data_IF_918937137403
#
_entry.id   IF_918937137403
#
_cell.length_a   1.000
_cell.length_b   1.000
_cell.length_c   1.000
_cell.angle_alpha   90.00
_cell.angle_beta   90.00
_cell.angle_gamma   90.00
#
_symmetry.space_group_name_H-M   'P 1'
#
loop_
_entity.id
_entity.type
_entity.pdbx_description
1 polymer ?
#
# COMPACT_ATOMS: atom_id res chain seq x y z
N UNK A 1 -0.98 -0.59 -11.86
CA UNK A 1 -0.57 -0.70 -10.33
C UNK A 1 0.58 -1.48 -9.78
N UNK A 2 1.70 -0.92 -9.17
CA UNK A 2 3.04 -1.80 -9.06
C UNK A 2 2.76 -1.96 -7.37
N UNK A 3 4.05 -2.97 -7.00
CA UNK A 3 3.76 -4.04 -5.16
C UNK A 3 5.15 -3.47 -5.60
N UNK A 4 5.67 -3.30 -4.28
CA UNK A 4 7.01 -2.73 -3.82
C UNK A 4 7.01 -4.54 -2.09
N UNK A 5 7.52 -4.84 -2.27
CA UNK A 5 7.91 -5.53 -1.34
C UNK A 5 9.00 -5.40 -0.16
N UNK A 6 8.70 -4.75 0.97
CA UNK A 6 9.84 -4.18 1.77
C UNK A 6 10.43 -5.01 2.39
N UNK A 7 10.44 -6.20 2.29
CA UNK A 7 11.45 -7.38 3.14
C UNK A 7 11.37 -7.48 4.25
N UNK A 8 10.40 -6.98 5.20
CA UNK A 8 9.76 -7.05 6.58
C UNK A 8 7.82 -7.90 6.48
N UNK A 9 7.70 -8.50 5.62
CA UNK A 9 6.34 -8.84 5.43
C UNK A 9 5.74 -7.44 4.99
N UNK A 10 5.81 -6.78 4.64
CA UNK A 10 5.06 -5.52 4.54
C UNK A 10 5.17 -5.20 2.99
N UNK A 11 3.95 -4.77 2.34
CA UNK A 11 3.89 -4.21 1.02
C UNK A 11 3.57 -3.02 0.97
N UNK A 12 3.91 -2.17 -0.28
CA UNK A 12 3.51 -1.03 -0.51
C UNK A 12 2.69 -1.25 -2.31
N UNK A 13 1.84 -1.01 -2.48
CA UNK A 13 0.83 -0.80 -3.58
C UNK A 13 0.73 0.59 -4.03
N UNK A 14 1.10 1.20 -5.17
CA UNK A 14 0.72 2.05 -5.82
C UNK A 14 0.27 2.27 -7.16
N UNK A 15 -0.58 3.32 -7.53
CA UNK A 15 -1.23 3.41 -8.50
C UNK A 15 -1.32 4.86 -8.95
N UNK A 16 -1.71 5.18 -10.45
CA UNK A 16 -2.36 6.52 -10.89
C UNK A 16 -3.00 6.16 -11.81
N UNK A 17 -4.47 6.61 -11.90
CA UNK A 17 -5.72 6.47 -12.35
C UNK A 17 -6.05 7.76 -12.90
N UNK A 18 -6.58 7.78 -14.11
CA UNK A 18 -6.80 8.95 -14.73
C UNK A 18 -8.21 9.35 -14.86
N UNK A 19 -8.54 10.76 -14.34
CA UNK A 19 -9.60 11.12 -14.52
C UNK A 19 -10.52 11.87 -15.51
N UNK A 20 -11.86 12.10 -15.72
CA UNK A 20 -12.14 12.49 -16.83
C UNK A 20 -12.32 13.90 -17.35
N UNK A 21 -11.01 14.54 -16.52
CA UNK A 21 -11.47 16.27 -16.29
C UNK A 21 -10.07 16.52 -17.14
N UNK A 22 -9.06 15.46 -17.58
CA UNK A 22 -7.56 15.01 -17.41
C UNK A 22 -6.47 15.24 -16.58
N UNK A 23 -6.88 15.58 -14.89
CA UNK A 23 -6.05 15.38 -14.14
C UNK A 23 -5.93 13.76 -13.70
N UNK A 24 -5.16 13.20 -13.01
CA UNK A 24 -4.65 12.16 -12.53
C UNK A 24 -4.79 11.82 -10.77
N UNK A 25 -4.87 10.39 -10.09
CA UNK A 25 -5.51 10.22 -8.87
C UNK A 25 -4.32 9.53 -8.57
N UNK A 26 -3.46 9.55 -7.72
CA UNK A 26 -2.12 8.99 -7.22
C UNK A 26 -3.01 8.38 -6.09
N UNK A 27 -2.82 6.94 -5.38
CA UNK A 27 -3.17 6.00 -4.63
C UNK A 27 -1.96 4.89 -3.83
N UNK A 28 -1.90 5.07 -3.06
CA UNK A 28 -0.99 4.36 -2.14
C UNK A 28 -1.07 3.38 -1.02
N UNK A 29 -1.51 2.23 -1.13
CA UNK A 29 -1.52 1.41 -0.16
C UNK A 29 -0.72 0.62 0.65
N UNK A 30 -0.35 0.43 2.05
CA UNK A 30 0.07 -0.40 2.51
C UNK A 30 -0.20 -1.01 3.27
N UNK A 31 0.25 -2.25 3.24
CA UNK A 31 -0.14 -3.87 3.83
C UNK A 31 0.61 -4.98 4.73
N UNK A 32 0.35 -4.36 5.85
CA UNK A 32 1.27 -4.53 6.86
C UNK A 32 0.62 -6.12 7.07
N UNK A 33 1.76 -6.74 7.90
CA UNK A 33 1.79 -8.21 8.37
C UNK A 33 0.89 -8.14 9.45
N UNK A 34 0.03 -9.89 9.54
CA UNK A 34 -0.80 -9.92 10.62
C UNK A 34 -0.44 -10.10 12.08
N UNK A 35 -0.64 -9.60 13.14
CA UNK A 35 0.41 -9.70 14.09
C UNK A 35 -0.46 -10.17 14.98
N UNK A 36 -0.16 -11.73 15.57
CA UNK A 36 -0.37 -12.77 16.88
C UNK A 36 -1.24 -12.00 18.18
N UNK A 37 -0.59 -10.96 18.37
CA UNK A 37 -0.97 -10.23 19.33
C UNK A 37 -0.56 -8.84 18.94
N UNK A 38 -1.41 -8.20 19.69
CA UNK A 38 -1.80 -6.54 20.06
C UNK A 38 -0.09 -6.07 20.18
N UNK A 39 0.52 -6.81 21.34
CA UNK A 39 1.83 -6.30 21.90
C UNK A 39 3.06 -6.52 20.80
N UNK A 40 2.76 -7.41 19.79
CA UNK A 40 3.48 -7.54 18.77
C UNK A 40 3.31 -6.83 17.70
N UNK A 41 2.41 -6.19 17.46
CA UNK A 41 1.72 -5.07 16.47
C UNK A 41 2.13 -3.53 17.00
N UNK A 42 1.96 -3.12 18.07
CA UNK A 42 2.65 -1.68 18.98
C UNK A 42 4.07 -1.13 18.99
#
# INVERSE_FOLDING_TARGET
MDTIELGNNESLVYGVFPNQDGTFTAMTYTKSKTFKTENGAR
#
